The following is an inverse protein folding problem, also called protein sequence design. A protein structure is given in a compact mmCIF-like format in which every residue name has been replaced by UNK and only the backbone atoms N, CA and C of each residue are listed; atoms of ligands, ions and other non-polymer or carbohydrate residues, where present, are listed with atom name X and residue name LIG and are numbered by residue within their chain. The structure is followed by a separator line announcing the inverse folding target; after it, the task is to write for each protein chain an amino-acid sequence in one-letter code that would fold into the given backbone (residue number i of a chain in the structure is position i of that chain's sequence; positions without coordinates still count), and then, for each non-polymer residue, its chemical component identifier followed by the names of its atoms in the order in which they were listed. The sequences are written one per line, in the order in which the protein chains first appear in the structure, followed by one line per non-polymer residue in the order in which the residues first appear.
data_IF_926645386986
#
_entry.id   IF_926645386986
#
_cell.length_a   1.000
_cell.length_b   1.000
_cell.length_c   1.000
_cell.angle_alpha   90.00
_cell.angle_beta   90.00
_cell.angle_gamma   90.00
#
_symmetry.space_group_name_H-M   'P 1'
#
loop_
_entity.id
_entity.type
_entity.pdbx_description
1 polymer ?
#
# COMPACT_ATOMS: atom_id res chain seq x y z
N UNK A 1 13.08 5.94 3.58
CA UNK A 1 12.31 5.42 3.40
C UNK A 1 11.07 5.51 3.41
N UNK A 2 10.81 5.80 1.60
CA UNK A 2 9.36 6.11 0.94
C UNK A 2 7.86 5.57 1.49
N UNK A 3 6.68 6.49 1.36
CA UNK A 3 6.34 6.12 2.40
C UNK A 3 5.53 4.73 1.88
N UNK A 4 5.55 4.50 0.28
CA UNK A 4 5.08 3.11 -0.35
C UNK A 4 5.65 2.03 0.20
N UNK A 5 6.64 2.13 0.92
CA UNK A 5 7.33 0.90 1.56
C UNK A 5 7.15 0.86 2.85
N UNK A 6 6.25 2.15 3.77
CA UNK A 6 6.15 2.08 5.13
C UNK A 6 4.71 1.39 4.63
N UNK A 7 3.67 1.34 3.94
CA UNK A 7 2.45 1.38 3.57
C UNK A 7 2.65 -0.03 3.34
N UNK A 8 3.24 -0.99 2.63
CA UNK A 8 3.37 -2.58 2.28
C UNK A 8 3.84 -3.27 3.52
N UNK A 9 5.03 -2.54 4.54
CA UNK A 9 5.46 -2.98 5.83
C UNK A 9 4.14 -2.82 6.67
N UNK A 10 3.58 -2.16 6.54
CA UNK A 10 2.15 -2.00 7.57
C UNK A 10 0.95 -3.11 7.17
N UNK A 11 1.17 -3.19 6.11
CA UNK A 11 -0.04 -3.88 5.44
C UNK A 11 0.68 -5.64 5.70
N UNK A 12 1.84 -5.72 5.70
CA UNK A 12 2.34 -7.16 6.10
C UNK A 12 2.16 -7.48 7.58
N UNK A 13 2.79 -6.46 8.31
CA UNK A 13 2.89 -6.70 9.84
C UNK A 13 1.18 -6.56 10.48
N UNK A 14 -0.04 -5.82 10.10
CA UNK A 14 -1.28 -6.02 10.49
C UNK A 14 -2.19 -6.63 9.23
N UNK A 15 -1.83 -7.47 8.23
CA UNK A 15 -2.54 -8.30 7.52
C UNK A 15 -3.92 -7.01 6.45
N UNK A 16 -3.70 -6.02 7.20
CA UNK A 16 -4.75 -4.71 6.59
C UNK A 16 -4.17 -3.41 6.90
N UNK A 17 -4.67 -3.17 5.43
CA UNK A 17 -4.07 -1.83 5.35
C UNK A 17 -5.33 -0.66 4.62
N UNK A 18 -5.83 0.19 5.47
CA UNK A 18 -6.96 0.97 4.64
C UNK A 18 -6.33 2.39 4.33
N UNK A 19 -6.88 2.90 2.56
CA UNK A 19 -6.59 3.93 2.43
C UNK A 19 -7.10 5.05 2.03
N UNK A 20 -7.70 5.94 2.82
CA UNK A 20 -8.63 7.09 2.36
C UNK A 20 -8.72 7.29 1.16
N UNK A 21 -10.13 7.27 0.58
CA UNK A 21 -10.68 7.40 -0.66
C UNK A 21 -10.19 6.33 -1.38
N UNK A 22 -9.11 5.72 -1.25
CA UNK A 22 -8.95 4.88 -2.05
C UNK A 22 -9.72 3.26 -2.40
N UNK A 23 -9.48 2.58 -1.04
CA UNK A 23 -9.53 1.47 -0.53
C UNK A 23 -9.04 0.57 0.38
N UNK A 24 -9.36 -0.70 0.51
CA UNK A 24 -8.60 -1.62 1.74
C UNK A 24 -7.80 -2.60 0.90
N UNK A 25 -6.43 -2.89 1.32
CA UNK A 25 -5.97 -4.17 1.20
C UNK A 25 -6.32 -4.76 2.04
N UNK A 26 -5.95 -6.13 2.21
CA UNK A 26 -6.12 -7.21 3.50
C UNK A 26 -5.44 -8.86 2.71
N UNK A 27 -4.79 -8.91 3.53
CA UNK A 27 -4.15 -10.34 3.25
C UNK A 27 -4.97 -11.27 4.45
N UNK A 28 -5.09 -12.73 3.99
CA UNK A 28 -5.82 -13.57 4.66
C UNK A 28 -4.64 -13.44 5.81
N UNK A 29 -5.43 -13.73 7.36
CA UNK A 29 -4.32 -13.91 8.47
C UNK A 29 -4.05 -15.91 8.64
N UNK A 30 -4.40 -16.77 7.96
CA UNK A 30 -3.60 -17.74 7.90
C UNK A 30 -2.45 -17.95 7.08
N UNK A 31 -2.12 -16.79 5.89
CA UNK A 31 -1.15 -16.74 5.30
C UNK A 31 -0.08 -16.19 5.89
N UNK A 32 1.58 -17.00 5.81
CA UNK A 32 3.06 -16.64 6.25
C UNK A 32 3.37 -15.82 5.34
N UNK A 33 4.04 -14.42 6.11
CA UNK A 33 5.05 -14.03 5.15
C UNK A 33 6.01 -14.21 5.23
N UNK A 34 6.83 -14.90 3.90
CA UNK A 34 7.93 -15.17 3.62
C UNK A 34 8.95 -13.94 3.46
N UNK A 35 9.98 -14.12 3.77
CA UNK A 35 11.27 -13.03 3.75
C UNK A 35 11.22 -12.18 2.53
N UNK A 36 11.22 -11.16 1.82
CA UNK A 36 10.86 -10.24 0.96
C UNK A 36 12.12 -11.26 -0.26
N UNK A 37 13.57 -11.70 0.21
CA UNK A 37 14.22 -12.36 -0.65
C UNK A 37 14.07 -13.78 -0.82
N UNK A 38 12.86 -14.44 -0.28
CA UNK A 38 12.53 -15.42 -0.90
C UNK A 38 11.33 -15.79 -2.55
N UNK A 39 12.03 -16.70 -2.45
CA UNK A 39 11.36 -17.07 -3.87
C UNK A 39 10.04 -16.95 -4.22
N UNK A 40 9.64 -17.40 -2.90
CA UNK A 40 7.97 -17.83 -3.11
C UNK A 40 7.34 -16.13 -2.40
N UNK A 41 8.39 -15.38 -2.69
CA UNK A 41 7.24 -13.80 -2.14
C UNK A 41 6.37 -13.06 -2.96
N UNK A 42 6.68 -13.41 -4.31
CA UNK A 42 5.82 -13.44 -5.94
C UNK A 42 4.54 -14.14 -5.69
N UNK A 43 4.62 -15.28 -4.81
CA UNK A 43 3.19 -15.92 -4.64
C UNK A 43 2.34 -14.94 -3.66
N UNK A 44 3.01 -14.93 -2.94
CA UNK A 44 2.64 -14.29 -1.73
C UNK A 44 2.08 -12.81 -1.89
N UNK A 45 2.92 -12.01 -2.97
CA UNK A 45 2.15 -10.88 -3.44
C UNK A 45 0.23 -11.20 -3.84
N UNK A 46 0.24 -12.37 -4.60
CA UNK A 46 -0.55 -12.61 -5.08
C UNK A 46 -2.14 -13.09 -4.25
N UNK A 47 -1.02 -13.15 -3.09
CA UNK A 47 -2.80 -13.41 -1.90
C UNK A 47 -3.43 -12.35 -0.86
N UNK A 48 -2.50 -11.03 -1.77
CA UNK A 48 -3.02 -9.59 -1.33
C UNK A 48 -4.01 -9.46 -1.98
N UNK A 49 -5.69 -9.19 -1.77
CA UNK A 49 -6.48 -8.92 -2.25
C UNK A 49 -7.23 -7.37 -1.69
N UNK A 50 -7.71 -6.26 -3.13
CA UNK A 50 -7.78 -5.15 -3.11
C UNK A 50 -9.60 -4.84 -2.96
N UNK A 51 -10.34 -4.75 -1.80
CA UNK A 51 -11.43 -4.57 -1.58
C UNK A 51 -11.72 -2.42 -1.62
N UNK A 52 -12.53 -2.51 -2.61
CA UNK A 52 -13.37 -1.39 -2.90
C UNK A 52 -13.99 -0.76 -2.02
N UNK A 53 -13.50 -0.58 -0.73
CA UNK A 53 -14.35 0.02 0.25
C UNK A 53 -14.06 1.73 0.42
N UNK A 54 -15.27 2.14 0.95
CA UNK A 54 -15.39 4.00 1.12
C UNK A 54 -14.40 4.01 2.63
N UNK A 55 -13.54 3.82 2.62
CA UNK A 55 -12.78 4.50 3.83
C UNK A 55 -12.67 6.25 3.75
N UNK A 56 -12.92 6.87 5.12
CA UNK A 56 -13.09 7.82 5.56
C UNK A 56 -11.74 8.43 5.86
N UNK A 57 -11.47 7.80 6.57
CA UNK A 57 -10.12 8.25 7.30
C UNK A 57 -9.08 7.16 8.03
N UNK A 58 -7.72 7.19 7.68
CA UNK A 58 -6.72 6.16 8.09
C UNK A 58 -6.83 6.23 9.39
N UNK A 59 -6.33 4.82 9.33
CA UNK A 59 -6.42 4.25 11.31
C UNK A 59 -5.01 4.74 11.84
N UNK A 60 -6.18 4.70 13.05
CA UNK A 60 -4.84 5.60 14.08
C UNK A 60 -2.99 4.18 14.16
N UNK A 61 -3.20 3.02 13.79
CA UNK A 61 -2.37 2.65 13.61
C UNK A 61 -1.43 2.77 12.85
N UNK A 62 -2.09 3.21 11.64
CA UNK A 62 -1.38 3.46 10.33
C UNK A 62 -0.71 4.77 10.75
N UNK A 63 -1.18 5.73 11.41
CA UNK A 63 -0.55 6.96 11.52
C UNK A 63 0.50 7.16 12.58
N UNK A 64 0.47 6.19 13.60
CA UNK A 64 1.44 5.85 14.36
C UNK A 64 2.62 5.10 14.25
N UNK A 65 2.47 4.15 13.33
CA UNK A 65 3.40 3.42 12.78
C UNK A 65 4.32 4.01 11.84
N UNK A 66 3.78 5.04 10.67
CA UNK A 66 4.62 5.86 9.98
C UNK A 66 5.36 6.79 11.01
N UNK A 67 4.96 7.50 11.96
CA UNK A 67 5.56 8.45 13.15
C UNK A 67 6.89 7.54 13.33
N UNK A 68 6.19 6.50 14.33
CA UNK A 68 7.28 5.66 14.65
C UNK A 68 8.39 4.77 14.08
N UNK A 69 8.31 4.55 12.47
CA UNK A 69 9.43 4.27 11.28
C UNK A 69 9.74 5.62 11.00
N UNK A 70 9.42 6.69 10.61
CA UNK A 70 9.76 7.98 10.45
C UNK A 70 10.54 9.26 11.57
N UNK A 71 10.13 9.14 12.58
CA UNK A 71 10.31 10.10 13.74
C UNK A 71 9.49 11.11 13.90
N UNK A 72 9.11 11.35 12.66
CA UNK A 72 8.10 12.67 12.49
C UNK A 72 6.62 12.82 13.52
N UNK A 73 6.49 13.86 13.67
CA UNK A 73 5.57 14.65 14.29
C UNK A 73 3.91 14.08 13.78
N UNK A 74 3.13 13.53 14.77
CA UNK A 74 1.51 13.23 13.68
C UNK A 74 1.28 13.99 12.67
N UNK A 75 0.93 15.65 12.94
CA UNK A 75 0.43 16.28 11.36
C UNK A 75 1.25 15.99 10.50
N UNK A 76 2.92 15.46 10.42
CA UNK A 76 3.51 15.38 9.50
C UNK A 76 3.79 13.94 8.44
N UNK A 77 3.26 12.74 9.51
CA UNK A 77 3.01 11.77 9.18
C UNK A 77 1.30 11.44 8.67
N UNK A 78 0.59 12.15 9.09
CA UNK A 78 -0.89 12.57 7.75
C UNK A 78 -0.85 13.71 6.65
N UNK A 79 0.03 14.38 6.89
CA UNK A 79 0.18 14.93 5.91
C UNK A 79 0.94 14.15 4.61
N UNK A 80 1.94 13.49 5.36
CA UNK A 80 3.01 12.61 3.88
C UNK A 80 1.94 11.34 3.49
N UNK A 81 0.67 10.70 4.08
CA UNK A 81 -0.41 9.88 4.02
C UNK A 81 -0.85 10.67 2.98
N UNK A 82 -1.60 11.85 3.27
CA UNK A 82 -2.41 12.37 2.52
C UNK A 82 -2.04 12.88 0.97
N UNK A 83 -0.60 13.39 1.18
CA UNK A 83 -0.30 13.96 -0.05
C UNK A 83 0.19 12.02 -1.45
N UNK A 84 1.01 11.35 -0.32
CA UNK A 84 0.64 9.92 -1.60
C UNK A 84 -0.65 9.81 -1.75
N UNK A 85 -1.54 9.69 -1.23
CA UNK A 85 -2.70 9.30 -1.38
C UNK A 85 -3.37 10.10 -2.53
N UNK A 86 -3.38 11.36 -2.09
CA UNK A 86 -3.72 12.60 -2.75
C UNK A 86 -3.10 12.36 -4.71
N UNK A 87 -1.90 12.38 -4.65
CA UNK A 87 -0.96 11.91 -5.93
C UNK A 87 -1.26 10.93 -7.04
N UNK A 88 -1.87 9.79 -5.98
CA UNK A 88 -2.24 8.20 -6.33
C UNK A 88 -3.92 8.78 -7.09
N UNK A 89 -4.61 9.11 -6.53
CA UNK A 89 -5.68 9.93 -7.06
C UNK A 89 -5.55 10.43 -8.06
N UNK A 90 -5.31 11.55 -8.44
CA UNK A 90 -4.56 12.54 -9.58
C UNK A 90 -4.26 11.38 -10.51
N UNK A 91 -3.33 10.50 -10.77
CA UNK A 91 -2.99 9.33 -11.75
C UNK A 91 -4.37 8.64 -11.83
N UNK A 92 -4.78 7.71 -11.00
CA UNK A 92 -5.94 7.30 -10.91
C UNK A 92 -7.10 7.96 -12.24
N UNK A 93 -7.37 9.32 -11.70
CA UNK A 93 -8.22 10.22 -12.53
C UNK A 93 -8.28 10.36 -13.55
N UNK A 94 -6.35 10.29 -14.25
CA UNK A 94 -5.55 10.41 -15.54
C UNK A 94 -5.79 9.15 -16.37
N UNK A 95 -6.34 8.30 -15.56
CA UNK A 95 -6.06 6.65 -16.10
C UNK A 95 -4.51 6.11 -16.69
N UNK A 96 -3.71 6.77 -15.52
CA UNK A 96 -2.57 6.11 -14.71
C UNK A 96 -2.34 5.44 -13.78
N UNK A 97 -1.80 4.21 -13.39
CA UNK A 97 -1.70 3.19 -12.82
C UNK A 97 -1.12 3.83 -11.24
N UNK A 98 -1.77 3.91 -9.89
CA UNK A 98 -0.93 4.43 -8.83
C UNK A 98 -0.36 3.28 -8.82
N UNK A 99 1.26 3.05 -8.35
CA UNK A 99 2.16 1.94 -8.04
C UNK A 99 2.19 2.44 -6.21
N UNK A 100 1.98 1.57 -5.59
CA UNK A 100 2.27 1.05 -4.10
C UNK A 100 3.67 0.03 -3.69
N UNK A 101 4.74 0.30 -3.71
CA UNK A 101 6.05 -0.74 -3.75
C UNK A 101 5.66 -1.04 -2.87
N UNK A 102 5.87 -2.58 -3.25
CA UNK A 102 5.62 -3.78 -2.02
C UNK A 102 3.86 -3.90 -2.27
N UNK A 103 3.38 -3.54 -2.53
CA UNK A 103 2.06 -4.43 -2.68
C UNK A 103 1.66 -4.79 -4.22
N UNK A 104 1.53 -3.51 -5.15
CA UNK A 104 1.45 -3.46 -6.38
C UNK A 104 0.93 -2.77 -7.03
N UNK A 105 -0.22 -2.36 -8.44
CA UNK A 105 -0.49 -1.23 -8.61
C UNK A 105 -2.14 -1.20 -8.77
N UNK A 106 -2.62 -0.10 -8.98
CA UNK A 106 -4.57 0.41 -8.79
C UNK A 106 -4.33 1.17 -9.88
N UNK A 107 -5.37 0.67 -10.83
CA UNK A 107 -5.83 1.44 -12.07
C UNK A 107 -6.91 1.61 -11.74
N UNK A 108 -8.14 2.72 -12.68
CA UNK A 108 -9.07 3.08 -12.83
C UNK A 108 -9.56 2.81 -14.20
N UNK A 109 -10.35 1.82 -14.39
CA UNK A 109 -11.40 1.21 -15.16
C UNK A 109 -11.71 2.83 -15.99
N UNK A 110 -12.61 2.65 -17.36
CA UNK A 110 -13.38 2.86 -18.23
C UNK A 110 -14.53 3.38 -17.11
N UNK A 111 -15.24 2.26 -16.54
CA UNK A 111 -16.47 2.40 -15.53
C UNK A 111 -16.04 3.05 -14.58
N UNK A 112 -15.12 3.37 -14.27
CA UNK A 112 -14.75 4.24 -12.71
C UNK A 112 -14.65 2.96 -11.70
N UNK A 113 -14.48 2.10 -11.69
CA UNK A 113 -13.76 0.78 -10.92
C UNK A 113 -12.59 0.57 -10.50
N UNK A 114 -12.17 0.21 -9.60
CA UNK A 114 -10.98 0.13 -9.48
C UNK A 114 -10.35 -0.99 -9.95
N UNK A 115 -9.58 -2.00 -10.59
CA UNK A 115 -8.67 -3.08 -10.46
C UNK A 115 -7.43 -2.77 -10.10
N UNK A 116 -6.92 -3.85 -9.44
CA UNK A 116 -5.53 -4.21 -8.97
C UNK A 116 -5.16 -5.12 -9.32
N UNK A 117 -3.67 -5.05 -9.73
CA UNK A 117 -2.97 -5.82 -10.23
C UNK A 117 -1.58 -5.93 -9.11
N UNK A 118 -1.10 -7.31 -8.82
CA UNK A 118 -0.68 -7.49 -7.55
C UNK A 118 1.04 -6.94 -8.00
N UNK A 119 2.01 -6.65 -7.35
CA UNK A 119 3.27 -6.40 -7.39
C UNK A 119 4.72 -7.13 -8.07
N UNK A 120 5.32 -7.02 -8.52
CA UNK A 120 6.62 -7.26 -8.24
C UNK A 120 7.45 -7.32 -7.10
N UNK A 121 8.16 -8.89 -6.36
CA UNK A 121 8.99 -8.79 -5.20
C UNK A 121 9.85 -7.65 -4.76
N UNK A 122 9.80 -6.93 -3.66
CA UNK A 122 10.71 -5.55 -3.54
C UNK A 122 12.08 -6.08 -3.62
N UNK A 123 12.30 -5.77 -4.97
CA UNK A 123 13.53 -6.23 -5.14
C UNK A 123 14.44 -5.08 -4.62
N UNK A 124 15.08 -5.21 -3.65
CA UNK A 124 15.84 -4.18 -2.68
C UNK A 124 17.37 -4.45 -4.23
N UNK A 125 17.09 -2.95 -5.20
CA UNK A 125 18.51 -2.96 -5.93
C UNK A 125 19.10 -1.94 -4.83
N UNK A 126 20.07 -3.17 -4.34
CA UNK A 126 21.48 -2.74 -4.20
C UNK A 126 22.74 -2.09 -5.46
N UNK A 127 22.11 -1.11 -5.03
CA UNK A 127 23.11 -0.23 -6.54
C UNK A 127 24.62 -0.54 -6.04
N UNK A 128 25.25 -1.56 -6.71
CA UNK A 128 26.75 -1.51 -6.49
C UNK A 128 27.45 -0.93 -7.07
#
# INVERSE_FOLDING_TARGET
MKISGLLAHFLYEHKLLNLPGIGQFVIDKAVAIPEPSDKNFADFLQQVKFNQKQVLRPDDELIDYIRLKTGKIKPLAESDLDSFVSEGKILLNIGKPMYIEGIGSLHKNKDGKFEFSHGQPMTERTEI
#
